data_IF_174063867211
#
_entry.id   IF_174063867211
#
_cell.length_a   1.000
_cell.length_b   1.000
_cell.length_c   1.000
_cell.angle_alpha   90.00
_cell.angle_beta   90.00
_cell.angle_gamma   90.00
#
_symmetry.space_group_name_H-M   'P 1'
#
loop_
_entity.id
_entity.type
_entity.pdbx_description
1 polymer ?
#
# COMPACT_ATOMS: atom_id res chain seq x y z
N UNK A 1 20.87 6.70 -8.53
CA UNK A 1 20.89 5.08 -9.09
C UNK A 1 21.52 4.38 -7.27
N UNK A 2 22.46 4.68 -6.85
CA UNK A 2 23.19 4.00 -6.40
C UNK A 2 22.60 3.45 -4.65
N UNK A 3 22.17 4.65 -4.04
CA UNK A 3 21.03 4.17 -2.74
C UNK A 3 19.89 2.90 -3.12
N UNK A 4 18.58 3.60 -3.93
CA UNK A 4 17.89 2.23 -4.47
C UNK A 4 18.67 0.69 -4.63
N UNK A 5 19.72 0.37 -4.96
CA UNK A 5 20.57 -0.78 -5.43
C UNK A 5 20.90 -1.48 -4.00
N UNK A 6 21.51 -0.49 -3.40
CA UNK A 6 22.15 -0.79 -1.86
C UNK A 6 21.14 -1.27 -1.10
N UNK A 7 19.73 -0.78 -0.90
CA UNK A 7 18.50 -0.46 0.21
C UNK A 7 18.44 -1.97 -0.50
N UNK A 8 18.17 -1.91 -1.43
CA UNK A 8 17.37 -3.35 -1.89
C UNK A 8 18.20 -4.58 -1.95
N UNK A 9 19.57 -4.66 -1.81
CA UNK A 9 20.30 -5.97 -2.09
C UNK A 9 20.76 -5.89 -0.03
N UNK A 10 20.60 -4.86 0.28
CA UNK A 10 20.45 -5.10 1.83
C UNK A 10 19.16 -5.97 2.44
N UNK A 11 17.77 -5.33 1.49
CA UNK A 11 17.00 -5.64 2.07
C UNK A 11 16.54 -7.24 1.79
N UNK A 12 17.55 -7.37 0.61
CA UNK A 12 17.41 -9.13 -0.31
C UNK A 12 18.54 -9.95 0.43
N UNK A 13 19.46 -9.68 1.57
CA UNK A 13 20.19 -9.82 2.16
C UNK A 13 19.63 -10.66 3.65
N UNK A 14 18.51 -9.31 4.03
CA UNK A 14 18.02 -9.98 5.34
C UNK A 14 17.06 -10.45 5.02
N UNK A 15 16.43 -10.98 4.10
CA UNK A 15 15.29 -12.12 3.22
C UNK A 15 16.42 -13.49 3.28
N UNK A 16 17.26 -13.44 2.51
CA UNK A 16 17.97 -14.51 2.48
C UNK A 16 18.60 -15.20 3.22
N UNK A 17 18.74 -14.62 4.70
CA UNK A 17 18.80 -15.05 5.57
C UNK A 17 17.99 -15.86 6.44
N UNK A 18 17.10 -15.83 5.92
CA UNK A 18 15.40 -16.45 7.09
C UNK A 18 14.70 -17.82 6.14
N UNK A 19 14.71 -18.73 6.56
CA UNK A 19 13.83 -19.61 6.21
C UNK A 19 12.87 -19.27 5.39
N UNK A 20 12.79 -19.83 3.94
CA UNK A 20 11.93 -19.80 2.80
C UNK A 20 11.17 -20.66 3.20
N UNK A 21 9.28 -20.55 2.65
CA UNK A 21 8.78 -21.47 2.36
C UNK A 21 7.86 -21.02 1.08
N UNK A 22 7.35 -22.10 -0.04
CA UNK A 22 6.73 -21.64 -1.04
C UNK A 22 5.28 -22.45 -0.92
N UNK A 23 4.42 -21.39 -1.25
CA UNK A 23 3.22 -22.36 -1.69
C UNK A 23 2.69 -22.05 -3.07
N UNK A 24 2.28 -23.47 -3.55
CA UNK A 24 2.50 -23.66 -5.12
C UNK A 24 1.24 -22.82 -5.41
N UNK A 25 0.57 -22.03 -5.75
CA UNK A 25 -0.81 -21.25 -6.06
C UNK A 25 -1.31 -21.43 -7.56
N UNK A 26 -1.61 -22.55 -7.75
CA UNK A 26 -2.20 -22.37 -9.46
C UNK A 26 -3.06 -21.19 -10.43
N UNK A 27 -3.64 -20.17 -9.46
CA UNK A 27 -4.05 -19.36 -10.24
C UNK A 27 -2.80 -17.81 -10.38
N UNK A 28 -1.71 -18.13 -9.22
CA UNK A 28 -1.08 -16.77 -8.40
C UNK A 28 0.12 -17.27 -9.47
N UNK A 29 0.61 -18.28 -9.21
CA UNK A 29 2.19 -18.56 -9.34
C UNK A 29 2.74 -19.32 -7.82
N UNK A 30 4.35 -18.72 -7.57
CA UNK A 30 4.36 -19.27 -6.51
C UNK A 30 4.67 -18.27 -5.31
N UNK A 31 3.90 -18.57 -4.45
CA UNK A 31 4.01 -17.64 -3.30
C UNK A 31 4.85 -17.93 -2.28
N UNK A 32 6.12 -17.23 -2.56
CA UNK A 32 7.50 -17.30 -1.56
C UNK A 32 6.92 -16.27 0.13
N UNK A 33 6.88 -16.76 1.34
CA UNK A 33 7.07 -16.72 1.90
C UNK A 33 7.77 -17.14 3.40
N UNK A 34 8.06 -16.36 4.48
CA UNK A 34 9.41 -16.78 5.92
C UNK A 34 8.01 -16.28 6.73
N UNK A 35 8.16 -17.32 8.08
CA UNK A 35 7.69 -16.54 9.45
C UNK A 35 9.16 -16.77 10.54
N UNK A 36 8.55 -15.85 10.92
CA UNK A 36 9.60 -15.16 12.07
C UNK A 36 9.03 -14.54 13.42
N UNK A 37 9.35 -14.38 14.38
CA UNK A 37 8.84 -14.16 15.89
C UNK A 37 8.18 -14.82 16.48
N UNK A 38 7.53 -14.23 17.72
CA UNK A 38 7.24 -14.97 18.69
C UNK A 38 5.56 -14.12 19.19
N UNK A 39 4.66 -14.10 19.77
CA UNK A 39 3.72 -13.30 20.02
C UNK A 39 2.07 -13.73 19.43
N UNK A 40 1.47 -13.04 19.80
CA UNK A 40 0.14 -13.48 18.82
C UNK A 40 -0.09 -12.68 17.37
N UNK A 41 -0.71 -13.60 15.88
CA UNK A 41 -0.62 -13.16 15.17
C UNK A 41 -1.65 -11.62 14.71
N UNK A 42 -0.79 -10.94 13.93
CA UNK A 42 -1.48 -10.09 13.77
C UNK A 42 -1.38 -9.55 12.51
N UNK A 43 -2.33 -9.16 11.55
CA UNK A 43 -2.65 -9.06 10.55
C UNK A 43 -2.24 -7.56 9.98
N UNK A 44 -1.44 -7.25 9.60
CA UNK A 44 -1.68 -5.85 8.44
C UNK A 44 -1.25 -5.49 7.65
N UNK A 45 -2.42 -5.12 7.00
CA UNK A 45 -2.62 -4.82 5.20
C UNK A 45 -2.47 -3.04 5.32
N UNK A 46 -1.47 -2.74 4.36
CA UNK A 46 -1.63 -1.41 4.08
C UNK A 46 -1.75 -1.31 2.85
N UNK A 47 -2.80 -0.37 2.51
CA UNK A 47 -2.71 0.24 1.10
C UNK A 47 -1.66 0.49 0.18
N UNK A 48 -0.90 -0.71 -0.40
CA UNK A 48 0.18 -0.17 -1.48
C UNK A 48 -0.47 -1.42 -2.46
N UNK A 49 -0.68 -0.88 -3.79
CA UNK A 49 -1.05 -1.56 -5.39
C UNK A 49 -1.20 -3.08 -4.95
N UNK A 50 -2.15 -3.54 -4.83
CA UNK A 50 -2.54 -5.62 -4.60
C UNK A 50 -3.54 -5.71 -3.48
N UNK A 51 -4.37 -4.78 -3.17
CA UNK A 51 -4.66 -4.76 -1.24
C UNK A 51 -6.17 -5.06 -2.13
N UNK A 52 -7.37 -5.45 -0.89
CA UNK A 52 -8.70 -5.25 -1.05
C UNK A 52 -9.27 -3.90 -1.04
N UNK A 53 -8.71 -3.36 -0.49
CA UNK A 53 -8.69 -1.38 -0.50
C UNK A 53 -8.94 -0.99 -1.63
N UNK A 54 -8.07 -1.30 -2.23
CA UNK A 54 -7.97 -0.52 -3.82
C UNK A 54 -9.30 -0.41 -4.79
N UNK A 55 -9.93 -1.71 -4.82
CA UNK A 55 -10.83 -1.52 -5.33
C UNK A 55 -10.61 -2.14 -7.05
N UNK A 56 -12.19 -2.45 -7.64
CA UNK A 56 -11.91 -2.30 -8.81
C UNK A 56 -11.75 -0.77 -9.69
N UNK A 57 -11.99 -0.06 -8.88
CA UNK A 57 -11.84 1.75 -9.43
C UNK A 57 -10.04 1.63 -9.68
N UNK A 58 -9.40 1.33 -9.72
CA UNK A 58 -8.44 1.04 -10.76
C UNK A 58 -8.06 -0.14 -11.59
N UNK A 59 -9.39 -0.70 -12.59
CA UNK A 59 -9.23 -1.11 -13.25
C UNK A 59 -9.96 -0.60 -14.55
N UNK A 60 -10.29 0.52 -14.85
CA UNK A 60 -10.14 1.69 -15.86
C UNK A 60 -8.94 2.00 -16.39
N UNK A 61 -8.15 1.66 -15.90
CA UNK A 61 -6.87 2.40 -16.42
C UNK A 61 -6.52 1.54 -18.02
N UNK A 62 -7.01 2.48 -18.79
CA UNK A 62 -7.09 1.92 -20.06
C UNK A 62 -5.87 2.41 -20.73
N UNK A 63 -5.31 1.57 -22.27
CA UNK A 63 -4.09 1.52 -22.29
C UNK A 63 -2.98 2.21 -22.12
N UNK A 64 -2.94 3.42 -22.44
CA UNK A 64 -2.26 4.30 -21.69
C UNK A 64 -1.74 4.78 -20.48
N UNK A 65 -2.63 3.99 -19.12
CA UNK A 65 -1.65 4.15 -17.86
C UNK A 65 -0.66 2.91 -17.81
N UNK A 66 -0.93 1.82 -18.77
CA UNK A 66 0.00 0.85 -19.20
C UNK A 66 1.28 1.02 -19.70
N UNK A 67 1.15 2.25 -20.54
CA UNK A 67 1.92 2.85 -21.23
C UNK A 67 3.29 3.98 -20.60
N UNK A 68 2.27 4.31 -19.43
CA UNK A 68 3.19 5.31 -18.23
C UNK A 68 3.95 4.56 -17.19
N UNK A 69 3.47 3.20 -16.47
CA UNK A 69 4.02 2.87 -16.12
C UNK A 69 5.07 1.81 -16.54
N UNK A 70 6.49 2.21 -15.52
CA UNK A 70 7.56 1.88 -15.97
C UNK A 70 8.40 2.71 -17.25
N UNK A 71 8.04 4.20 -17.22
CA UNK A 71 8.99 5.17 -17.33
C UNK A 71 9.68 6.09 -16.58
N UNK A 72 10.80 5.85 -16.41
CA UNK A 72 11.87 6.20 -15.16
C UNK A 72 11.95 8.03 -15.59
N UNK A 73 12.25 8.23 -17.20
CA UNK A 73 12.08 9.60 -17.74
C UNK A 73 11.15 10.62 -17.46
N UNK A 74 9.83 10.00 -18.12
CA UNK A 74 8.43 10.21 -17.55
C UNK A 74 8.39 11.08 -16.36
N UNK A 75 8.29 9.72 -15.39
CA UNK A 75 8.01 10.52 -13.25
C UNK A 75 9.09 11.00 -13.47
N UNK A 76 10.00 11.41 -13.75
CA UNK A 76 10.94 12.25 -12.97
C UNK A 76 10.98 13.64 -13.92
N UNK A 77 10.65 13.62 -15.27
CA UNK A 77 9.86 15.03 -15.50
C UNK A 77 8.73 15.47 -15.36
N UNK A 78 7.75 14.53 -14.51
CA UNK A 78 6.70 14.95 -14.00
C UNK A 78 6.90 15.44 -12.60
N UNK A 79 8.04 14.84 -12.01
CA UNK A 79 8.70 15.32 -10.07
C UNK A 79 9.92 16.52 -10.65
N UNK A 80 10.20 16.93 -11.74
CA UNK A 80 11.20 17.87 -11.38
C UNK A 80 10.54 19.43 -12.14
N UNK A 81 9.22 19.35 -12.89
CA UNK A 81 8.45 20.25 -13.56
C UNK A 81 6.67 20.36 -13.05
N UNK A 82 6.26 19.45 -12.53
CA UNK A 82 5.06 19.32 -12.21
C UNK A 82 5.11 18.44 -10.75
N UNK A 83 6.08 19.08 -9.91
CA UNK A 83 5.49 18.35 -8.61
C UNK A 83 3.91 18.13 -8.04
N UNK A 84 2.87 19.18 -8.03
CA UNK A 84 1.63 19.01 -8.16
C UNK A 84 0.81 17.71 -8.60
N UNK A 85 1.20 17.70 -9.87
CA UNK A 85 0.32 16.72 -10.55
C UNK A 85 0.93 15.35 -10.06
N UNK A 86 2.01 15.09 -9.58
CA UNK A 86 2.87 13.73 -8.86
C UNK A 86 2.32 13.53 -7.84
N UNK A 87 2.25 14.51 -7.05
CA UNK A 87 1.92 14.44 -5.73
C UNK A 87 0.18 14.17 -5.78
N UNK A 88 -0.68 14.53 -6.76
CA UNK A 88 -1.94 13.89 -7.15
C UNK A 88 -1.90 12.27 -7.29
N UNK A 89 -1.03 12.25 -8.13
CA UNK A 89 -1.16 10.67 -8.50
C UNK A 89 -0.86 9.99 -7.23
N UNK A 90 -0.24 10.40 -6.48
CA UNK A 90 0.43 9.55 -5.15
C UNK A 90 -0.86 9.52 -3.88
N UNK A 91 -2.00 10.03 -4.48
CA UNK A 91 -3.17 10.33 -3.59
C UNK A 91 -3.20 11.40 -2.83
N UNK A 92 -2.42 12.47 -2.89
CA UNK A 92 -2.91 13.78 -2.22
C UNK A 92 -4.09 14.00 -2.56
N UNK A 93 -4.53 14.56 -1.70
CA UNK A 93 -6.59 15.49 -2.51
C UNK A 93 -6.25 16.65 -2.84
N UNK A 94 -7.04 16.92 -3.73
CA UNK A 94 -6.99 18.07 -4.38
C UNK A 94 -7.42 19.23 -3.55
N UNK A 95 -6.69 20.43 -4.07
CA UNK A 95 -6.51 21.53 -2.72
C UNK A 95 -6.10 21.22 -1.45
N UNK A 96 -5.49 20.14 -0.92
CA UNK A 96 -4.80 20.22 0.40
C UNK A 96 -3.33 20.71 0.39
N UNK A 97 -3.31 21.89 0.92
CA UNK A 97 -2.13 22.63 1.31
C UNK A 97 -1.33 22.08 2.60
N UNK A 98 -0.38 21.23 2.18
CA UNK A 98 0.79 20.41 2.74
C UNK A 98 1.73 21.37 3.69
N UNK A 99 1.87 21.17 5.21
CA UNK A 99 2.46 21.58 5.79
C UNK A 99 3.92 21.32 5.47
N UNK A 100 5.03 21.77 6.33
CA UNK A 100 6.41 21.47 5.83
C UNK A 100 6.87 20.30 5.85
N UNK A 101 6.25 19.83 7.11
CA UNK A 101 6.84 18.56 7.48
C UNK A 101 5.87 17.19 6.49
N UNK A 102 4.49 17.81 6.30
CA UNK A 102 3.81 17.09 5.86
C UNK A 102 4.55 17.32 4.05
N UNK A 103 5.04 17.96 3.55
CA UNK A 103 5.43 18.62 2.26
C UNK A 103 6.94 17.72 1.67
N UNK A 104 7.46 17.68 3.10
CA UNK A 104 8.84 16.71 3.17
C UNK A 104 8.72 15.24 3.06
N UNK A 105 7.33 14.75 3.77
CA UNK A 105 6.63 13.45 3.16
C UNK A 105 6.24 12.98 2.22
N UNK A 106 5.40 13.69 1.35
CA UNK A 106 5.26 14.05 0.18
C UNK A 106 6.29 13.54 -0.35
N UNK A 107 7.70 14.39 -0.61
CA UNK A 107 8.70 14.31 -1.36
C UNK A 107 9.72 12.84 -1.15
N UNK A 108 9.25 12.39 0.47
CA UNK A 108 10.11 10.80 0.18
C UNK A 108 9.07 9.62 -0.20
N UNK A 109 7.88 9.79 0.10
CA UNK A 109 7.15 8.93 -0.84
C UNK A 109 7.35 8.83 -2.08
N UNK A 110 7.35 10.02 -2.71
CA UNK A 110 8.11 10.31 -3.83
C UNK A 110 9.56 9.91 -4.32
N UNK A 111 10.51 10.20 -3.72
CA UNK A 111 11.68 9.62 -3.70
C UNK A 111 11.51 8.14 -3.75
N UNK A 112 10.85 7.18 -2.72
CA UNK A 112 10.48 6.26 -2.52
C UNK A 112 10.58 4.88 -3.97
N UNK A 113 9.35 5.93 -4.94
CA UNK A 113 9.29 5.16 -6.34
C UNK A 113 10.15 5.21 -7.10
N UNK A 114 11.29 5.67 -7.16
CA UNK A 114 12.29 5.42 -8.15
C UNK A 114 13.08 4.39 -7.83
N UNK A 115 13.71 3.62 -8.77
CA UNK A 115 13.11 3.85 -10.02
C UNK A 115 11.66 3.03 -10.31
N UNK A 116 10.97 3.33 -10.94
CA UNK A 116 9.66 2.78 -11.58
C UNK A 116 9.65 1.94 -12.39
N UNK A 117 10.63 2.14 -13.30
CA UNK A 117 10.44 0.91 -14.26
C UNK A 117 10.87 -0.49 -13.88
N UNK A 118 11.47 -1.14 -12.69
CA UNK A 118 11.99 -2.23 -12.01
C UNK A 118 10.25 -2.51 -11.97
N UNK A 119 9.53 -1.50 -10.98
CA UNK A 119 7.95 -2.06 -10.48
C UNK A 119 6.85 -2.39 -11.81
N UNK A 120 7.49 -2.23 -12.81
CA UNK A 120 5.58 -2.00 -13.97
C UNK A 120 5.10 -3.37 -13.82
N UNK A 121 6.05 -4.71 -13.59
CA UNK A 121 5.26 -6.31 -13.91
C UNK A 121 4.63 -5.98 -12.66
N UNK A 122 4.82 -6.05 -11.40
CA UNK A 122 4.18 -5.88 -10.23
C UNK A 122 3.19 -5.66 -10.06
N UNK A 123 3.08 -3.68 -10.71
CA UNK A 123 1.85 -3.05 -10.74
C UNK A 123 0.99 -3.32 -11.48
N UNK A 124 1.25 -4.05 -12.98
CA UNK A 124 0.52 -4.70 -13.68
C UNK A 124 -0.24 -5.52 -13.35
N UNK A 125 0.24 -6.70 -12.43
CA UNK A 125 -0.26 -8.12 -12.13
C UNK A 125 -1.31 -7.11 -10.75
N UNK A 126 -0.78 -6.33 -9.98
CA UNK A 126 -1.39 -6.13 -8.84
C UNK A 126 -2.71 -5.38 -9.59
N UNK A 127 -3.05 -4.88 -10.29
CA UNK A 127 -4.17 -4.01 -11.11
C UNK A 127 -4.85 -4.75 -11.61
N UNK A 128 -4.11 -5.82 -12.72
CA UNK A 128 -5.44 -6.42 -13.32
C UNK A 128 -5.84 -8.01 -12.66
N UNK A 129 -5.07 -8.76 -11.70
CA UNK A 129 -4.91 -9.59 -11.50
C UNK A 129 -5.09 -9.74 -9.80
N UNK A 130 -3.96 -8.92 -9.06
CA UNK A 130 -4.24 -9.53 -7.64
C UNK A 130 -5.80 -8.17 -7.13
N UNK A 131 -5.61 -7.47 -7.30
CA UNK A 131 -7.09 -6.55 -6.72
C UNK A 131 -8.26 -6.84 -7.39
N UNK A 132 -8.91 -7.53 -8.45
CA UNK A 132 -9.62 -7.91 -9.00
C UNK A 132 -10.67 -8.94 -7.77
N UNK A 133 -8.79 -9.96 -7.72
CA UNK A 133 -9.55 -11.60 -7.26
C UNK A 133 -9.62 -11.59 -5.95
N UNK A 134 -8.66 -10.49 -4.99
CA UNK A 134 -8.82 -10.35 -3.41
C UNK A 134 -9.79 -9.64 -2.83
N UNK A 135 -11.03 -9.40 -3.41
CA UNK A 135 -12.03 -8.95 -3.09
C UNK A 135 -13.36 -10.05 -3.23
N UNK A 136 -12.89 -11.28 -3.59
CA UNK A 136 -13.80 -12.64 -3.65
C UNK A 136 -13.44 -13.68 -2.26
N UNK A 137 -11.84 -13.18 -1.53
CA UNK A 137 -11.65 -13.89 -0.84
C UNK A 137 -12.44 -14.32 0.72
N UNK A 138 -13.08 -15.40 1.04
CA UNK A 138 -13.85 -15.21 2.56
C UNK A 138 -12.90 -14.88 3.16
N UNK A 139 -12.62 -13.54 3.49
CA UNK A 139 -12.62 -12.36 4.74
C UNK A 139 -12.82 -12.80 5.65
N UNK A 140 -14.32 -13.45 6.10
CA UNK A 140 -14.89 -14.12 7.14
C UNK A 140 -14.59 -15.25 7.64
N UNK A 141 -13.57 -15.33 7.30
CA UNK A 141 -12.81 -16.87 7.81
C UNK A 141 -11.73 -16.54 8.36
N UNK A 142 -11.25 -15.30 8.18
CA UNK A 142 -10.03 -14.51 8.89
C UNK A 142 -10.23 -14.64 10.43
N UNK A 143 -9.89 -15.30 11.61
CA UNK A 143 -9.56 -15.26 13.00
C UNK A 143 -8.92 -14.36 13.56
N UNK A 144 -7.90 -13.89 13.13
CA UNK A 144 -6.91 -12.71 13.33
C UNK A 144 -7.09 -11.75 13.69
N UNK A 145 -7.07 -10.78 15.01
CA UNK A 145 -7.15 -9.78 15.43
C UNK A 145 -6.50 -8.74 14.11
N UNK A 146 -7.59 -7.84 13.56
CA UNK A 146 -7.39 -7.51 12.43
C UNK A 146 -7.85 -5.61 12.92
N UNK A 147 -6.74 -4.88 12.53
CA UNK A 147 -7.21 -3.38 12.48
C UNK A 147 -6.47 -2.52 11.58
N UNK A 148 -7.68 -1.91 10.59
CA UNK A 148 -7.71 -1.24 9.08
C UNK A 148 -7.66 0.16 9.78
N UNK A 149 -6.80 0.87 8.95
CA UNK A 149 -7.20 2.42 8.55
C UNK A 149 -7.13 3.22 7.30
N UNK A 150 -7.91 3.17 7.54
CA UNK A 150 -8.17 4.69 6.06
C UNK A 150 -8.32 5.99 5.89
N UNK A 151 -8.00 6.81 5.00
CA UNK A 151 -8.53 8.08 4.90
C UNK A 151 -10.16 8.04 4.02
N UNK A 152 -10.90 8.91 5.01
CA UNK A 152 -11.96 8.95 3.72
C UNK A 152 -11.69 10.02 3.05
N UNK A 153 -10.60 10.61 2.85
CA UNK A 153 -10.54 11.42 1.12
C UNK A 153 -9.11 10.55 0.32
N UNK A 154 -9.18 9.54 0.43
CA UNK A 154 -8.15 9.07 -0.01
C UNK A 154 -8.60 8.52 -1.31
N UNK A 155 -7.74 9.47 -2.44
CA UNK A 155 -8.00 8.86 -3.88
C UNK A 155 -7.27 7.95 -4.68
N UNK A 156 -6.59 7.25 -3.84
CA UNK A 156 -6.25 5.91 -4.69
C UNK A 156 -6.84 4.61 -3.70
N UNK A 157 -6.79 4.52 -2.43
CA UNK A 157 -8.02 3.42 -2.01
C UNK A 157 -9.48 3.85 -1.22
N UNK A 158 -9.92 3.68 -1.98
CA UNK A 158 -11.52 3.84 -2.41
C UNK A 158 -12.08 3.85 -0.53
N UNK A 159 -12.29 4.38 0.17
CA UNK A 159 -12.80 4.40 1.98
C UNK A 159 -13.88 2.95 1.83
N UNK A 160 -14.45 3.06 0.93
CA UNK A 160 -16.05 1.88 0.73
C UNK A 160 -15.45 0.49 0.87
N UNK A 161 -14.06 0.44 -0.05
CA UNK A 161 -13.55 -1.03 0.24
C UNK A 161 -13.12 -0.86 1.73
N UNK A 162 -12.74 -0.41 2.38
CA UNK A 162 -11.69 -0.74 3.51
C UNK A 162 -13.47 -0.89 4.58
N UNK A 163 -14.04 -0.13 4.26
CA UNK A 163 -15.35 -0.40 5.21
C UNK A 163 -16.02 -1.59 4.96
N UNK A 164 -16.04 -1.97 3.52
CA UNK A 164 -16.68 -3.12 3.08
C UNK A 164 -15.58 -4.88 4.02
N UNK A 165 -14.31 -4.54 4.06
CA UNK A 165 -14.02 -5.60 4.29
C UNK A 165 -13.55 -5.65 5.80
N UNK A 166 -14.19 -4.31 6.32
CA UNK A 166 -14.09 -4.72 7.94
C UNK A 166 -15.40 -4.88 8.61
N UNK A 167 -16.22 -4.67 7.54
CA UNK A 167 -17.54 -5.69 8.01
C UNK A 167 -17.58 -7.20 7.70
N UNK A 168 -16.89 -7.96 6.76
CA UNK A 168 -16.79 -9.06 6.77
C UNK A 168 -15.87 -9.77 7.33
N UNK A 169 -15.02 -9.10 8.09
CA UNK A 169 -14.04 -9.43 8.95
C UNK A 169 -14.41 -9.63 10.71
N UNK A 170 -14.43 -10.90 10.97
CA UNK A 170 -14.91 -10.74 12.76
C UNK A 170 -14.52 -10.20 13.09
N UNK A 171 -14.64 -9.23 13.82
CA UNK A 171 -13.95 -8.32 14.71
C UNK A 171 -12.87 -7.49 15.00
N UNK A 172 -13.16 -6.95 13.36
CA UNK A 172 -12.35 -6.22 12.81
C UNK A 172 -12.65 -4.65 13.38
N UNK A 173 -11.80 -4.17 13.84
CA UNK A 173 -11.20 -2.77 14.24
C UNK A 173 -11.30 -1.42 12.93
N UNK A 174 -12.16 -0.91 12.33
CA UNK A 174 -11.61 0.58 10.84
C UNK A 174 -11.70 1.69 12.14
N UNK A 175 -10.75 2.44 11.68
CA UNK A 175 -10.08 3.82 11.96
C UNK A 175 -10.06 4.29 11.10
N UNK A 176 -11.38 5.37 10.86
CA UNK A 176 -11.62 6.09 9.73
C UNK A 176 -10.97 7.64 10.16
N UNK A 177 -10.56 7.88 9.20
CA UNK A 177 -9.53 9.20 9.67
C UNK A 177 -10.04 10.12 8.09
N UNK A 178 -10.84 11.19 8.74
CA UNK A 178 -11.70 12.20 8.05
C UNK A 178 -11.07 12.96 7.14
N UNK A 179 -9.29 13.05 7.07
CA UNK A 179 -9.19 14.16 6.11
C UNK A 179 -7.09 13.30 6.40
N UNK A 180 -6.42 13.39 5.40
CA UNK A 180 -5.00 13.19 4.85
C UNK A 180 -4.50 12.31 3.46
N UNK A 181 -5.23 11.72 2.81
CA UNK A 181 -5.42 11.33 1.37
C UNK A 181 -4.56 9.87 1.60
N UNK A 182 -4.00 9.36 0.43
CA UNK A 182 -3.24 7.57 0.94
C UNK A 182 -2.01 8.15 1.93
N UNK A 183 -1.53 9.20 1.96
CA UNK A 183 -0.33 9.22 3.08
C UNK A 183 -0.90 9.33 4.20
N UNK A 184 -2.16 9.09 4.72
CA UNK A 184 -2.61 10.23 6.18
C UNK A 184 -1.76 11.22 6.88
N UNK A 185 -1.77 12.11 5.76
CA UNK A 185 -1.04 13.48 6.13
C UNK A 185 -1.81 13.54 7.67
N UNK A 186 -0.72 14.41 8.35
CA UNK A 186 -1.17 14.79 9.67
C UNK A 186 -1.83 14.23 10.57
N UNK A 187 -2.19 13.37 10.32
CA UNK A 187 -2.36 12.13 11.52
C UNK A 187 -1.77 11.03 11.72
N UNK A 188 0.07 11.31 11.77
CA UNK A 188 0.73 9.96 11.72
C UNK A 188 0.81 9.96 13.98
N UNK A 189 0.35 10.86 14.47
CA UNK A 189 0.42 10.64 16.18
C UNK A 189 -0.33 9.81 16.18
N UNK A 190 -2.15 10.48 15.79
CA UNK A 190 -3.02 9.19 16.00
C UNK A 190 -2.81 8.09 15.09
N UNK A 191 -2.45 7.52 14.02
CA UNK A 191 -1.83 6.38 13.33
C UNK A 191 -1.13 5.60 14.11
N UNK A 192 -0.06 6.10 14.93
CA UNK A 192 0.74 5.48 15.86
C UNK A 192 -0.03 5.26 17.01
N UNK A 193 -0.75 5.78 17.99
CA UNK A 193 -1.43 5.63 18.95
C UNK A 193 -2.55 4.60 18.78
N UNK A 194 -2.97 4.66 17.46
CA UNK A 194 -4.30 3.45 17.65
C UNK A 194 -3.42 1.92 16.83
N UNK A 195 -2.37 1.82 16.10
CA UNK A 195 -1.62 0.86 16.15
C UNK A 195 -1.04 0.07 17.61
N UNK A 196 -0.32 1.37 18.44
CA UNK A 196 0.12 1.13 19.99
C UNK A 196 -1.25 0.34 20.78
N UNK A 197 -2.12 1.24 20.77
CA UNK A 197 -3.51 0.84 21.13
C UNK A 197 -3.73 -0.84 20.65
N UNK A 198 -3.71 -1.29 19.53
CA UNK A 198 -4.30 -2.22 18.82
C UNK A 198 -3.12 -3.23 19.21
N UNK A 199 -1.66 -3.17 19.50
CA UNK A 199 -0.96 -4.10 19.66
C UNK A 199 -0.79 -4.49 21.35
N UNK A 200 -1.29 -3.53 21.88
CA UNK A 200 -1.15 -3.70 23.49
C UNK A 200 -2.06 -4.58 23.66
N UNK A 201 -3.66 -4.11 23.17
CA UNK A 201 -5.06 -5.19 23.11
C UNK A 201 -5.06 -6.42 22.42
N UNK A 202 -4.28 -6.93 21.69
CA UNK A 202 -4.09 -7.88 20.43
C UNK A 202 -3.12 -8.82 21.79
N UNK A 203 -2.73 -8.76 22.97
CA UNK A 203 -1.55 -9.32 23.84
C UNK A 203 -2.30 -10.43 24.55
#
# INVERSE_FOLDING_TARGET
MNRYRRDKDAARRRLAARGRRTLAAPSWGNIEYAVWGEGPPVLLSHPLFGGFDIGPGHQDQGAGARMLFGSDLLFWVLKQYAPPVLARILGQPKGFHPTDDEARRVRDAEQSLFPIRPRKRGALFDTFVSNPDVQRYPLQDLAVPTLIINAEDDGLSAFENAARAAKRIPGAKLVAVERGGHLLLGRQSRVRDEIGAFMAGAS
#
